data_IF_108000199485
#
_entry.id   IF_108000199485
#
_cell.length_a   1.000
_cell.length_b   1.000
_cell.length_c   1.000
_cell.angle_alpha   90.00
_cell.angle_beta   90.00
_cell.angle_gamma   90.00
#
_symmetry.space_group_name_H-M   'P 1'
#
loop_
_entity.id
_entity.type
_entity.pdbx_description
1 polymer ?
#
# COMPACT_ATOMS: atom_id res chain seq x y z
N UNK A 1 -35.15 -31.15 -16.44
CA UNK A 1 -34.43 -30.13 -15.13
C UNK A 1 -33.12 -29.35 -15.90
N UNK A 2 -34.06 -28.15 -16.74
CA UNK A 2 -32.81 -27.32 -17.27
C UNK A 2 -31.88 -26.60 -16.66
N UNK A 3 -30.37 -26.92 -17.07
CA UNK A 3 -29.26 -26.15 -16.45
C UNK A 3 -29.07 -24.91 -16.01
N UNK A 4 -29.42 -24.25 -15.25
CA UNK A 4 -29.16 -22.14 -15.21
C UNK A 4 -27.82 -22.21 -15.17
N UNK A 5 -27.35 -22.53 -16.36
CA UNK A 5 -25.73 -21.52 -16.58
C UNK A 5 -25.70 -19.99 -16.51
N UNK A 6 -25.09 -19.50 -15.82
CA UNK A 6 -25.00 -18.19 -15.98
C UNK A 6 -24.64 -17.42 -17.58
N UNK A 7 -25.87 -16.86 -18.16
CA UNK A 7 -24.96 -16.02 -19.56
C UNK A 7 -23.39 -15.89 -19.02
N UNK A 8 -22.52 -15.93 -20.36
CA UNK A 8 -21.65 -15.64 -20.27
C UNK A 8 -21.75 -13.79 -20.73
N UNK A 9 -20.09 -13.41 -19.37
CA UNK A 9 -19.74 -12.05 -19.57
C UNK A 9 -19.77 -11.43 -20.97
N UNK A 10 -20.21 -10.38 -21.20
CA UNK A 10 -19.75 -9.48 -22.03
C UNK A 10 -18.36 -9.40 -21.74
N UNK A 11 -17.94 -9.12 -23.05
CA UNK A 11 -16.32 -8.30 -23.25
C UNK A 11 -16.59 -7.20 -22.60
N UNK A 12 -15.72 -6.32 -21.63
CA UNK A 12 -15.69 -4.91 -21.81
C UNK A 12 -15.57 -4.10 -22.47
N UNK A 13 -15.85 -2.98 -22.93
CA UNK A 13 -15.41 -2.14 -23.96
C UNK A 13 -13.77 -2.30 -24.72
N UNK A 14 -12.89 -2.40 -25.52
CA UNK A 14 -11.73 -2.68 -25.76
C UNK A 14 -11.09 -1.20 -26.16
N UNK A 15 -10.81 -0.44 -24.31
CA UNK A 15 -10.30 0.50 -24.62
C UNK A 15 -8.88 0.17 -24.55
N UNK A 16 -8.12 1.13 -25.48
CA UNK A 16 -7.02 0.71 -25.20
C UNK A 16 -6.15 0.52 -24.29
N UNK A 17 -5.38 -0.79 -23.60
CA UNK A 17 -4.66 -0.91 -22.32
C UNK A 17 -3.92 0.24 -22.01
N UNK A 18 -3.59 1.43 -21.85
CA UNK A 18 -2.41 1.82 -21.16
C UNK A 18 -0.93 1.16 -21.66
N UNK A 19 0.18 1.88 -21.79
CA UNK A 19 1.11 0.84 -22.03
C UNK A 19 1.37 0.91 -20.57
N UNK A 20 2.04 -0.15 -19.35
CA UNK A 20 2.14 -0.74 -18.34
C UNK A 20 3.52 -1.53 -18.34
N UNK A 21 4.03 -2.02 -19.73
CA UNK A 21 5.09 -2.47 -19.56
C UNK A 21 6.70 -1.91 -18.54
N UNK A 22 6.43 -0.50 -18.23
CA UNK A 22 7.12 0.01 -16.73
C UNK A 22 7.14 -0.74 -15.73
N UNK A 23 5.84 -1.40 -15.64
CA UNK A 23 5.17 -2.21 -14.36
C UNK A 23 5.77 -3.22 -14.26
N UNK A 24 6.39 -3.84 -14.82
CA UNK A 24 6.79 -5.76 -15.37
C UNK A 24 5.86 -5.89 -15.65
N UNK A 25 6.01 -7.32 -15.97
CA UNK A 25 4.74 -8.30 -16.85
C UNK A 25 3.55 -8.53 -15.13
N UNK A 26 2.62 -8.09 -16.03
CA UNK A 26 1.71 -8.39 -14.70
C UNK A 26 0.88 -9.75 -15.50
N UNK A 27 0.71 -10.62 -14.03
CA UNK A 27 0.52 -11.52 -13.73
C UNK A 27 -0.71 -12.23 -13.11
N UNK A 28 -1.13 -13.47 -12.91
CA UNK A 28 -2.59 -13.41 -11.92
C UNK A 28 -2.29 -14.82 -11.37
N UNK A 29 -2.84 -14.89 -10.23
CA UNK A 29 -2.38 -15.85 -9.41
C UNK A 29 -3.64 -16.59 -8.78
N UNK A 30 -5.02 -17.66 -8.73
CA UNK A 30 -5.68 -17.57 -7.64
C UNK A 30 -5.37 -17.79 -6.32
N UNK A 31 -6.16 -17.36 -5.60
CA UNK A 31 -5.98 -18.00 -4.09
C UNK A 31 -7.34 -18.14 -3.32
N UNK A 32 -7.71 -19.06 -2.95
CA UNK A 32 -9.15 -18.87 -2.46
C UNK A 32 -10.18 -18.83 -3.34
N UNK A 33 -10.07 -19.32 -4.70
CA UNK A 33 -10.80 -19.27 -5.70
C UNK A 33 -10.86 -17.67 -6.41
N UNK A 34 -10.20 -17.26 -6.39
CA UNK A 34 -10.42 -15.37 -6.00
C UNK A 34 -9.12 -14.87 -6.90
N UNK A 35 -9.03 -14.56 -7.96
CA UNK A 35 -8.23 -14.18 -9.14
C UNK A 35 -7.47 -12.43 -8.56
N UNK A 36 -6.20 -12.97 -8.34
CA UNK A 36 -5.20 -12.14 -7.43
C UNK A 36 -4.34 -11.10 -8.65
N UNK A 37 -4.26 -10.08 -8.89
CA UNK A 37 -3.23 -9.56 -9.97
C UNK A 37 -1.70 -9.47 -8.95
N UNK A 38 -0.50 -9.91 -9.59
CA UNK A 38 0.30 -9.30 -9.63
C UNK A 38 1.67 -8.65 -10.37
N UNK A 39 2.70 -7.85 -10.44
CA UNK A 39 3.30 -8.33 -10.76
C UNK A 39 5.03 -8.50 -10.47
N UNK A 40 5.29 -9.16 -11.15
CA UNK A 40 7.36 -9.24 -11.11
C UNK A 40 7.99 -8.82 -12.38
N UNK A 41 9.31 -8.55 -11.02
CA UNK A 41 10.33 -7.94 -12.43
C UNK A 41 11.32 -8.74 -11.98
N UNK A 42 11.94 -9.52 -13.02
CA UNK A 42 12.94 -11.03 -13.14
C UNK A 42 14.06 -10.99 -12.47
N UNK A 43 14.43 -11.89 -12.06
CA UNK A 43 15.59 -12.23 -11.72
C UNK A 43 16.87 -11.98 -12.21
N UNK A 44 17.82 -10.66 -12.24
CA UNK A 44 19.12 -11.38 -13.32
C UNK A 44 20.21 -12.10 -12.37
N UNK A 45 20.98 -12.74 -13.22
CA UNK A 45 22.15 -12.87 -12.67
C UNK A 45 23.02 -12.00 -11.95
N UNK A 46 22.68 -10.63 -11.81
CA UNK A 46 23.49 -9.79 -10.87
C UNK A 46 22.85 -9.80 -9.59
N UNK A 47 21.57 -9.70 -9.46
CA UNK A 47 20.71 -10.13 -8.40
C UNK A 47 20.18 -11.30 -7.67
N UNK A 48 20.67 -12.49 -8.00
CA UNK A 48 20.55 -13.62 -8.01
C UNK A 48 20.68 -14.05 -6.55
N UNK A 49 19.66 -14.64 -5.71
CA UNK A 49 19.70 -15.04 -4.07
C UNK A 49 19.72 -13.85 -3.84
N UNK A 50 19.55 -12.37 -4.10
CA UNK A 50 19.16 -11.21 -3.48
C UNK A 50 17.81 -11.31 -2.65
N UNK A 51 17.83 -10.70 -1.91
CA UNK A 51 16.34 -10.86 -0.37
C UNK A 51 15.31 -10.14 -1.14
N UNK A 52 14.40 -11.16 -1.84
CA UNK A 52 13.37 -10.26 -3.07
C UNK A 52 12.51 -9.42 -2.08
N UNK A 53 11.95 -8.41 -2.94
CA UNK A 53 11.03 -7.48 -2.65
C UNK A 53 9.59 -7.76 -2.46
N UNK A 54 8.60 -7.56 -1.49
CA UNK A 54 7.44 -7.40 -1.92
C UNK A 54 6.59 -5.92 -1.54
N UNK A 55 6.04 -5.72 -2.41
CA UNK A 55 5.62 -4.16 -2.73
C UNK A 55 3.86 -4.60 -1.99
N UNK A 56 3.35 -3.52 -1.12
CA UNK A 56 1.63 -3.65 -0.72
C UNK A 56 1.35 -2.17 -0.85
N UNK A 57 0.34 -1.79 -1.47
CA UNK A 57 0.13 -0.58 -1.92
C UNK A 57 -0.95 0.18 -1.19
N UNK A 58 -1.65 1.15 -0.61
CA UNK A 58 -2.42 1.71 0.17
C UNK A 58 -3.74 1.65 0.22
N UNK A 59 -4.85 2.00 0.74
CA UNK A 59 -6.41 1.73 0.46
C UNK A 59 -6.61 2.75 -0.85
N UNK A 60 -7.40 1.94 -1.48
CA UNK A 60 -7.82 2.27 -2.96
C UNK A 60 -6.75 2.52 -3.85
N UNK A 61 -5.97 1.98 -4.06
CA UNK A 61 -4.64 2.00 -4.77
C UNK A 61 -4.59 0.73 -5.41
N UNK A 62 -3.32 0.31 -5.84
CA UNK A 62 -2.71 -0.67 -6.83
C UNK A 62 -1.84 -1.07 -6.62
N UNK A 63 -1.27 -1.60 -7.90
CA UNK A 63 0.31 -2.00 -8.01
C UNK A 63 1.06 -0.66 -9.20
N UNK A 64 0.07 -0.19 -9.71
CA UNK A 64 0.95 1.04 -10.18
C UNK A 64 0.55 2.26 -9.10
N UNK A 65 0.61 2.26 -7.86
CA UNK A 65 1.13 3.26 -7.15
C UNK A 65 2.66 2.81 -7.03
N UNK A 66 3.69 2.23 -7.39
CA UNK A 66 4.92 1.98 -7.21
C UNK A 66 5.15 2.34 -8.68
N UNK A 67 4.61 2.74 -9.54
CA UNK A 67 5.56 3.31 -11.35
C UNK A 67 6.20 3.85 -11.25
N UNK A 68 7.16 4.26 -10.23
CA UNK A 68 8.36 5.08 -9.66
C UNK A 68 9.56 4.58 -9.03
N UNK A 69 8.74 3.10 -8.92
CA UNK A 69 10.32 2.28 -8.07
C UNK A 69 10.12 1.58 -8.60
N UNK A 70 9.18 0.39 -9.06
CA UNK A 70 9.15 -1.34 -9.58
C UNK A 70 10.51 -1.49 -10.32
N UNK A 71 11.18 -0.68 -11.48
CA UNK A 71 12.20 -0.14 -12.11
C UNK A 71 13.58 -0.34 -11.34
N UNK A 72 13.50 1.12 -10.48
CA UNK A 72 14.75 0.95 -9.74
C UNK A 72 15.22 0.20 -9.20
N UNK A 73 14.25 -0.74 -8.06
CA UNK A 73 14.00 -1.73 -7.14
C UNK A 73 14.60 -2.97 -7.77
N UNK A 74 14.11 -2.86 -9.20
CA UNK A 74 14.73 -4.13 -9.75
C UNK A 74 16.00 -4.21 -10.08
N UNK A 75 16.86 -3.08 -10.02
CA UNK A 75 18.15 -3.24 -10.57
C UNK A 75 18.75 -4.09 -8.99
N UNK A 76 18.16 -3.87 -8.04
CA UNK A 76 18.86 -4.26 -7.32
C UNK A 76 18.32 -5.76 -6.58
N UNK A 77 17.55 -6.41 -6.50
CA UNK A 77 16.49 -6.81 -5.83
C UNK A 77 15.69 -7.36 -6.94
N UNK A 78 15.17 -8.91 -6.63
CA UNK A 78 13.81 -9.11 -7.14
C UNK A 78 12.70 -8.52 -6.52
N UNK A 79 11.55 -8.05 -7.59
CA UNK A 79 10.67 -7.23 -6.91
C UNK A 79 9.35 -7.68 -7.59
N UNK A 80 8.31 -7.85 -6.21
CA UNK A 80 6.90 -7.86 -6.96
C UNK A 80 6.24 -7.17 -5.98
N UNK A 81 5.07 -6.78 -6.65
CA UNK A 81 3.78 -6.04 -6.31
C UNK A 81 2.81 -6.82 -6.16
N UNK A 82 1.73 -6.31 -5.36
CA UNK A 82 0.43 -7.35 -5.24
C UNK A 82 -0.57 -6.59 -5.61
N UNK A 83 -1.79 -6.66 -5.68
CA UNK A 83 -2.71 -6.02 -5.75
C UNK A 83 -3.61 -6.81 -4.53
N UNK A 84 -4.28 -6.42 -3.24
CA UNK A 84 -4.64 -6.97 -2.27
C UNK A 84 -5.88 -7.36 -2.91
N UNK A 85 -6.38 -8.15 -2.58
CA UNK A 85 -7.95 -8.94 -2.72
C UNK A 85 -9.34 -7.39 -2.54
N UNK A 86 -10.02 -7.40 -3.87
CA UNK A 86 -10.93 -6.10 -3.30
C UNK A 86 -10.18 -4.98 -3.59
N UNK A 87 -9.15 -4.66 -4.09
CA UNK A 87 -8.58 -3.55 -4.58
C UNK A 87 -7.80 -4.27 -6.07
N UNK A 88 -7.35 -2.68 -6.88
CA UNK A 88 -6.34 -2.59 -8.25
C UNK A 88 -7.69 -3.47 -9.21
N UNK A 89 -6.72 -4.58 -9.72
CA UNK A 89 -7.26 -5.47 -10.91
C UNK A 89 -7.13 -7.26 -10.14
N UNK A 90 -6.96 -7.11 -8.68
CA UNK A 90 -7.76 -8.26 -7.92
C UNK A 90 -8.92 -7.98 -7.76
N UNK A 91 -9.34 -9.26 -8.08
CA UNK A 91 -11.10 -9.80 -7.78
C UNK A 91 -11.54 -9.07 -6.75
N UNK A 92 -12.89 -8.21 -7.36
CA UNK A 92 -13.64 -7.55 -5.99
C UNK A 92 -14.48 -8.25 -5.55
N UNK A 93 -14.46 -8.77 -4.36
CA UNK A 93 -15.10 -9.72 -3.38
C UNK A 93 -16.17 -9.25 -2.62
N UNK A 94 -17.17 -10.30 -2.42
CA UNK A 94 -18.12 -10.15 -1.05
C UNK A 94 -18.07 -10.75 0.14
N UNK A 95 -16.78 -10.84 0.79
CA UNK A 95 -16.88 -10.77 2.42
C UNK A 95 -16.37 -9.30 3.13
N UNK A 96 -15.90 -9.48 4.30
CA UNK A 96 -15.28 -8.36 5.17
C UNK A 96 -13.58 -8.19 4.36
N UNK A 97 -13.46 -7.23 4.44
CA UNK A 97 -12.08 -6.58 4.32
C UNK A 97 -11.13 -6.31 5.41
N UNK A 98 -10.76 -7.01 6.24
CA UNK A 98 -9.94 -6.93 7.28
C UNK A 98 -8.16 -7.11 6.96
N UNK A 99 -7.44 -6.68 7.70
CA UNK A 99 -6.12 -6.80 7.75
C UNK A 99 -5.88 -8.25 7.67
N UNK A 100 -6.72 -9.07 8.32
CA UNK A 100 -6.39 -10.73 8.60
C UNK A 100 -6.41 -11.14 7.37
N UNK A 101 -7.12 -10.91 6.49
CA UNK A 101 -7.69 -11.40 5.13
C UNK A 101 -5.84 -11.21 4.19
N UNK A 102 -5.87 -10.03 4.40
CA UNK A 102 -4.88 -9.21 3.83
C UNK A 102 -3.30 -9.99 3.71
N UNK A 103 -3.12 -10.28 5.18
CA UNK A 103 -2.05 -10.66 6.20
C UNK A 103 -1.72 -12.30 5.69
N UNK A 104 -3.36 -12.88 5.33
CA UNK A 104 -3.16 -14.27 4.68
C UNK A 104 -3.06 -14.76 3.31
N UNK A 105 -3.59 -13.08 2.62
CA UNK A 105 -3.13 -13.22 0.89
C UNK A 105 -1.53 -13.25 1.51
N UNK A 106 -0.98 -12.24 1.63
CA UNK A 106 0.46 -12.13 1.82
C UNK A 106 1.16 -13.73 2.23
N UNK A 107 0.63 -13.98 2.92
CA UNK A 107 1.17 -15.27 3.65
C UNK A 107 1.72 -16.17 2.51
N UNK A 108 0.33 -16.64 1.94
CA UNK A 108 -0.37 -17.28 0.90
C UNK A 108 0.56 -17.45 -0.26
N UNK A 109 1.62 -15.88 -0.82
CA UNK A 109 1.85 -15.73 -2.19
C UNK A 109 2.89 -15.91 -1.49
N UNK A 110 3.41 -15.09 -0.54
CA UNK A 110 4.80 -16.07 -0.35
C UNK A 110 5.24 -17.25 -0.08
N UNK A 111 4.39 -18.05 0.13
CA UNK A 111 4.67 -19.69 -0.12
C UNK A 111 4.35 -20.21 -1.44
N UNK A 112 3.93 -19.17 -2.37
CA UNK A 112 3.59 -19.56 -3.61
C UNK A 112 5.25 -19.52 -4.61
N UNK A 113 5.60 -18.22 -3.98
CA UNK A 113 6.65 -17.57 -5.25
C UNK A 113 7.89 -17.10 -4.31
N UNK A 114 7.82 -16.65 -2.94
CA UNK A 114 9.04 -15.68 -2.63
C UNK A 114 10.09 -17.35 -1.95
N UNK A 115 9.28 -18.10 -0.96
CA UNK A 115 9.66 -19.08 0.01
C UNK A 115 11.38 -18.71 0.61
N UNK A 116 11.58 -17.86 0.79
CA UNK A 116 12.84 -17.33 0.94
C UNK A 116 12.09 -15.82 2.09
N UNK A 117 13.22 -15.48 3.31
CA UNK A 117 13.10 -14.06 3.59
C UNK A 117 12.67 -12.77 2.69
N UNK A 118 11.97 -12.15 3.13
CA UNK A 118 11.69 -11.05 2.09
C UNK A 118 11.79 -9.65 2.64
N UNK A 119 11.94 -8.45 2.22
CA UNK A 119 11.69 -7.36 2.59
C UNK A 119 10.35 -7.02 1.93
N UNK A 120 9.51 -6.62 2.90
CA UNK A 120 8.05 -6.33 2.71
C UNK A 120 8.37 -5.16 3.15
N UNK A 121 7.44 -4.12 2.11
CA UNK A 121 7.21 -2.86 2.04
C UNK A 121 5.65 -2.47 2.30
N UNK A 122 4.93 -1.38 2.47
CA UNK A 122 3.45 -1.38 2.71
C UNK A 122 3.55 0.16 2.58
N UNK A 123 2.46 1.01 2.26
CA UNK A 123 2.22 2.06 2.56
C UNK A 123 0.89 2.37 2.67
N UNK A 124 0.60 3.14 3.96
CA UNK A 124 -0.97 3.27 4.38
C UNK A 124 -1.63 1.92 5.10
N UNK A 125 -2.38 1.59 4.13
CA UNK A 125 -3.38 0.29 4.58
C UNK A 125 -2.18 -0.65 4.30
N UNK A 126 -1.25 -0.51 3.51
CA UNK A 126 -0.69 -1.85 2.78
C UNK A 126 0.25 -1.89 4.08
N UNK A 127 0.98 -0.99 4.64
CA UNK A 127 2.36 -0.98 5.87
C UNK A 127 1.49 -1.48 7.11
N UNK A 128 -0.22 -1.17 7.62
CA UNK A 128 -0.58 -1.87 8.67
C UNK A 128 -0.99 -3.26 8.03
N UNK A 129 -0.95 -3.83 6.93
CA UNK A 129 -0.97 -5.10 6.60
C UNK A 129 0.71 -5.74 6.73
N UNK A 130 1.55 -5.10 6.37
CA UNK A 130 2.63 -5.39 6.16
C UNK A 130 3.28 -5.65 7.70
N UNK A 131 3.19 -4.78 8.41
CA UNK A 131 3.54 -4.52 10.12
C UNK A 131 2.69 -6.10 10.85
N UNK A 132 0.90 -6.20 10.38
CA UNK A 132 0.79 -7.40 10.85
C UNK A 132 1.66 -8.71 10.49
N UNK A 133 1.70 -8.57 9.21
CA UNK A 133 2.50 -10.14 8.60
C UNK A 133 3.55 -10.10 9.17
N UNK A 134 4.51 -9.14 9.61
CA UNK A 134 5.86 -9.38 10.21
C UNK A 134 6.33 -9.52 11.35
N UNK A 135 4.86 -9.15 12.30
CA UNK A 135 4.50 -10.00 13.52
C UNK A 135 3.72 -11.37 13.68
N UNK A 136 3.52 -11.98 12.41
CA UNK A 136 2.24 -13.18 12.28
C UNK A 136 3.57 -14.07 12.27
N UNK A 137 4.63 -13.45 11.35
CA UNK A 137 5.05 -14.51 10.27
C UNK A 137 6.16 -14.23 9.53
N UNK A 138 6.89 -14.00 11.17
CA UNK A 138 7.95 -13.09 11.20
C UNK A 138 9.54 -14.20 10.60
N UNK A 139 9.47 -15.16 10.65
CA UNK A 139 10.09 -15.96 9.56
C UNK A 139 10.10 -15.65 7.92
N UNK A 140 9.02 -15.36 7.60
CA UNK A 140 9.02 -14.64 6.25
C UNK A 140 9.09 -13.46 5.91
N UNK A 141 9.27 -12.37 6.85
CA UNK A 141 9.64 -10.90 6.85
C UNK A 141 11.02 -10.73 7.36
N UNK A 142 11.97 -10.79 6.27
CA UNK A 142 13.89 -10.58 6.88
C UNK A 142 13.92 -8.97 7.96
N UNK A 143 13.19 -7.74 6.81
CA UNK A 143 13.23 -6.47 7.13
C UNK A 143 11.97 -5.62 6.56
N UNK A 144 11.45 -5.23 7.44
CA UNK A 144 10.18 -4.15 6.79
C UNK A 144 10.30 -2.81 6.76
N UNK A 145 9.76 -2.19 5.96
CA UNK A 145 9.51 -1.17 5.12
C UNK A 145 8.16 -0.54 5.50
N UNK A 146 7.59 0.32 6.31
CA UNK A 146 6.66 1.26 5.82
C UNK A 146 6.46 2.43 5.34
N UNK A 147 5.58 2.99 4.75
CA UNK A 147 5.44 4.54 4.29
C UNK A 147 4.08 4.86 5.42
N UNK A 148 4.18 6.02 6.13
CA UNK A 148 3.16 6.65 6.71
C UNK A 148 2.29 5.11 7.05
N UNK A 149 2.43 4.64 8.29
CA UNK A 149 1.55 4.08 8.89
C UNK A 149 0.42 4.56 9.87
N UNK A 150 -0.58 4.33 9.27
CA UNK A 150 -2.15 3.99 9.76
C UNK A 150 -2.62 4.35 11.53
N UNK A 151 -2.76 4.66 12.30
CA UNK A 151 -3.65 4.05 13.44
C UNK A 151 -4.69 3.12 13.50
N UNK A 152 -4.72 2.28 14.19
CA UNK A 152 -5.77 1.38 14.05
C UNK A 152 -7.02 2.00 14.65
N UNK A 153 -8.31 1.37 14.59
CA UNK A 153 -9.35 2.10 15.12
C UNK A 153 -9.19 3.03 16.40
N UNK A 154 -9.09 1.75 17.30
CA UNK A 154 -8.91 1.57 18.53
C UNK A 154 -8.15 2.80 18.90
N UNK A 155 -7.28 3.26 18.49
CA UNK A 155 -6.28 4.12 18.95
C UNK A 155 -7.27 5.26 18.52
N UNK A 156 -7.89 5.89 17.81
CA UNK A 156 -8.66 7.20 17.44
C UNK A 156 -9.62 7.49 18.09
N UNK A 157 -9.29 7.42 19.51
CA UNK A 157 -9.89 7.78 20.56
C UNK A 157 -10.57 9.19 20.70
N UNK A 158 -11.89 9.13 21.50
CA UNK A 158 -13.09 9.98 21.77
C UNK A 158 -14.32 10.02 21.03
N UNK A 159 -15.10 10.77 21.65
CA UNK A 159 -16.60 10.62 21.47
C UNK A 159 -16.83 11.29 19.94
N UNK A 160 -16.16 12.02 19.21
CA UNK A 160 -16.36 12.25 17.98
C UNK A 160 -16.14 11.23 17.24
N UNK A 161 -14.45 10.12 17.20
CA UNK A 161 -14.59 9.05 16.69
C UNK A 161 -15.92 8.38 16.43
N UNK A 162 -16.29 8.12 17.74
CA UNK A 162 -17.38 7.29 17.75
C UNK A 162 -18.52 7.49 17.15
N UNK A 163 -19.03 8.80 17.13
CA UNK A 163 -20.14 9.33 16.17
C UNK A 163 -19.55 9.07 15.02
N UNK A 164 -18.52 9.66 14.76
CA UNK A 164 -18.50 9.46 12.83
C UNK A 164 -18.37 7.90 12.90
N UNK A 165 -18.09 6.85 13.32
CA UNK A 165 -17.81 5.55 13.33
C UNK A 165 -19.65 5.11 12.79
N UNK A 166 -20.82 5.89 13.83
CA UNK A 166 -21.94 5.52 13.57
C UNK A 166 -22.63 5.69 12.35
N UNK A 167 -21.97 7.28 12.41
CA UNK A 167 -22.30 7.70 11.05
C UNK A 167 -21.97 6.75 9.47
N UNK A 168 -20.85 6.66 9.67
CA UNK A 168 -19.82 5.87 8.96
C UNK A 168 -20.69 4.56 8.71
N UNK A 169 -21.05 3.86 9.58
CA UNK A 169 -21.99 3.15 9.67
C UNK A 169 -23.41 2.79 8.43
N UNK A 170 -23.85 3.84 8.82
CA UNK A 170 -25.39 4.08 8.34
C UNK A 170 -25.04 4.48 6.79
N UNK A 171 -23.89 4.73 6.39
CA UNK A 171 -23.35 5.13 4.74
C UNK A 171 -23.26 3.68 4.40
N UNK A 172 -22.99 2.68 5.36
CA UNK A 172 -22.52 1.56 5.01
C UNK A 172 -23.61 0.45 3.82
N UNK A 173 -24.64 1.07 4.58
CA UNK A 173 -26.01 0.58 3.89
C UNK A 173 -25.90 0.43 1.86
N UNK A 174 -25.95 -0.60 1.96
CA UNK A 174 -26.04 -0.59 -0.06
C UNK A 174 -26.99 0.49 -0.57
N UNK A 175 -27.77 0.38 -0.28
CA UNK A 175 -29.00 1.71 -0.65
C UNK A 175 -28.20 3.14 -0.56
N UNK A 176 -27.52 3.15 0.39
CA UNK A 176 -26.94 4.98 0.67
C UNK A 176 -25.32 4.86 -0.24
N UNK A 177 -24.79 3.79 0.14
CA UNK A 177 -23.02 3.70 -0.70
C UNK A 177 -23.50 3.81 -2.54
N UNK A 178 -24.29 2.69 -2.97
CA UNK A 178 -24.36 2.97 -4.12
C UNK A 178 -24.15 4.07 -5.03
N UNK A 179 -25.19 5.23 -4.69
CA UNK A 179 -25.23 6.33 -5.11
C UNK A 179 -23.95 7.03 -4.76
N UNK A 180 -23.39 7.17 -3.17
CA UNK A 180 -22.47 7.53 -3.07
C UNK A 180 -20.88 7.26 -3.81
N UNK A 181 -20.90 6.03 -4.30
CA UNK A 181 -19.54 5.16 -4.82
C UNK A 181 -19.79 5.30 -6.19
N UNK A 182 -21.55 5.96 -6.72
CA UNK A 182 -20.89 6.71 -7.84
C UNK A 182 -20.67 7.62 -8.38
N UNK A 183 -21.13 8.50 -7.82
CA UNK A 183 -20.01 9.95 -7.04
C UNK A 183 -18.42 9.98 -7.57
N UNK A 184 -18.20 9.16 -6.05
CA UNK A 184 -16.53 8.84 -6.00
C UNK A 184 -15.81 8.68 -6.98
N UNK A 185 -16.48 7.77 -7.93
CA UNK A 185 -15.73 7.08 -9.65
C UNK A 185 -15.34 7.72 -10.23
N UNK A 186 -16.06 9.31 -10.22
CA UNK A 186 -15.80 9.90 -11.10
C UNK A 186 -14.79 10.48 -11.43
N UNK A 187 -14.30 10.30 -12.96
CA UNK A 187 -12.69 10.74 -12.56
C UNK A 187 -12.06 12.22 -12.73
N UNK A 188 -12.82 13.18 -12.55
CA UNK A 188 -13.05 14.49 -12.11
C UNK A 188 -12.89 14.75 -10.73
N UNK A 189 -13.16 13.81 -10.26
CA UNK A 189 -12.94 13.76 -8.17
C UNK A 189 -12.77 13.08 -7.75
N UNK A 190 -11.75 12.37 -8.36
CA UNK A 190 -10.69 11.61 -8.39
C UNK A 190 -9.33 12.24 -8.46
N UNK A 191 -9.23 12.74 -9.78
CA UNK A 191 -8.37 13.68 -10.11
C UNK A 191 -8.28 15.08 -8.80
N UNK A 192 -9.49 15.37 -8.56
CA UNK A 192 -9.17 16.76 -7.62
C UNK A 192 -8.78 16.21 -6.13
N UNK A 193 -9.39 15.36 -5.94
CA UNK A 193 -8.60 14.76 -5.42
C UNK A 193 -6.95 14.44 -4.52
N UNK A 194 -6.61 13.19 -5.88
CA UNK A 194 -5.52 13.28 -6.12
C UNK A 194 -4.35 14.27 -5.92
N UNK A 195 -5.22 15.44 -6.88
CA UNK A 195 -4.25 17.37 -6.86
C UNK A 195 -4.16 17.16 -4.90
N UNK A 196 -5.29 17.59 -4.33
CA UNK A 196 -5.31 17.83 -3.19
C UNK A 196 -4.34 17.46 -2.25
N UNK A 197 -4.14 16.12 -2.04
CA UNK A 197 -3.12 14.88 -1.94
C UNK A 197 -1.80 14.85 -2.10
N UNK A 198 -1.53 14.75 -3.20
CA UNK A 198 -0.32 15.32 -3.55
C UNK A 198 0.42 16.66 -3.29
N UNK A 199 1.40 16.90 -2.90
CA UNK A 199 2.17 18.67 -2.75
C UNK A 199 2.86 18.96 -4.31
N UNK A 200 3.21 18.00 -5.14
CA UNK A 200 2.93 18.12 -6.59
C UNK A 200 2.11 18.09 -7.38
N UNK A 201 0.92 18.48 -8.12
CA UNK A 201 -0.50 18.49 -8.05
C UNK A 201 -0.01 18.28 -10.09
N UNK A 202 0.93 18.37 -10.45
CA UNK A 202 1.63 17.85 -12.05
C UNK A 202 1.94 16.38 -12.11
N UNK A 203 2.35 16.26 -11.03
CA UNK A 203 2.27 14.39 -11.11
C UNK A 203 1.49 13.63 -10.62
N UNK A 204 0.17 14.32 -10.78
CA UNK A 204 -1.52 13.70 -10.95
C UNK A 204 -1.51 13.82 -12.29
N UNK A 205 -0.65 12.90 -13.25
CA UNK A 205 -1.51 12.64 -14.38
C UNK A 205 -2.30 11.69 -15.08
N UNK A 206 -2.80 11.23 -16.43
CA UNK A 206 -3.52 10.55 -16.75
C UNK A 206 -3.71 9.23 -16.35
N UNK A 207 -2.72 8.72 -16.07
CA UNK A 207 -2.18 7.40 -15.88
C UNK A 207 -2.23 6.76 -14.64
N UNK A 208 -1.99 7.86 -13.85
CA UNK A 208 -2.31 7.92 -12.29
C UNK A 208 -3.89 7.52 -11.52
N UNK A 209 -4.42 8.90 -12.43
CA UNK A 209 -6.20 9.06 -12.30
C UNK A 209 -6.40 7.52 -12.76
N UNK A 210 -5.99 6.73 -13.84
CA UNK A 210 -6.64 5.89 -14.54
C UNK A 210 -6.80 4.48 -13.67
N UNK A 211 -5.37 4.85 -12.89
CA UNK A 211 -5.20 3.58 -12.15
C UNK A 211 -5.85 3.18 -10.80
N UNK A 212 -6.77 4.37 -10.00
CA UNK A 212 -7.65 4.98 -9.44
C UNK A 212 -9.14 4.78 -9.70
N UNK A 213 -9.53 5.22 -11.47
CA UNK A 213 -10.38 5.21 -11.78
C UNK A 213 -10.89 3.78 -12.10
N UNK A 214 -10.35 3.37 -12.90
CA UNK A 214 -10.52 1.48 -13.69
C UNK A 214 -11.13 0.66 -12.25
N UNK A 215 -10.22 0.37 -11.57
CA UNK A 215 -10.57 -0.85 -10.63
C UNK A 215 -12.00 -0.26 -9.73
N UNK A 216 -12.72 0.86 -10.23
CA UNK A 216 -14.19 1.19 -9.24
C UNK A 216 -15.08 0.90 -10.53
N UNK A 217 -14.79 0.97 -11.88
CA UNK A 217 -15.55 0.41 -12.83
C UNK A 217 -16.11 -0.72 -12.55
N UNK A 218 -15.02 -1.66 -12.25
CA UNK A 218 -15.52 -3.39 -12.52
C UNK A 218 -16.59 -3.51 -11.72
N UNK A 219 -16.93 -4.97 -12.47
CA UNK A 219 -18.52 -5.26 -11.80
C UNK A 219 -17.86 -5.77 -10.16
N UNK A 220 -18.88 -5.44 -9.17
CA UNK A 220 -18.98 -5.86 -7.82
C UNK A 220 -18.00 -4.72 -7.29
N UNK A 221 -17.25 -3.69 -8.01
CA UNK A 221 -16.86 -2.44 -6.74
C UNK A 221 -17.53 -1.99 -6.02
N UNK A 222 -18.47 -1.43 -6.25
CA UNK A 222 -19.83 -0.76 -5.26
C UNK A 222 -19.41 -1.77 -4.09
N UNK A 223 -20.16 -3.11 -4.55
CA UNK A 223 -20.35 -4.19 -3.37
C UNK A 223 -19.23 -3.73 -2.42
N UNK A 224 -18.18 -4.66 -3.01
CA UNK A 224 -16.75 -4.41 -2.20
C UNK A 224 -15.95 -3.19 -1.32
N UNK A 225 -16.82 -2.44 -2.01
CA UNK A 225 -16.31 -1.12 -1.25
C UNK A 225 -17.24 -1.06 -0.07
N UNK A 226 -18.37 -1.46 0.00
CA UNK A 226 -19.54 -1.34 0.95
C UNK A 226 -18.87 -2.39 2.13
N UNK A 227 -18.48 -3.36 1.77
CA UNK A 227 -17.58 -4.26 2.56
C UNK A 227 -16.58 -3.24 3.17
N UNK A 228 -16.11 -3.35 2.59
CA UNK A 228 -14.72 -2.31 2.94
C UNK A 228 -15.60 -1.25 3.93
N UNK A 229 -15.62 -0.36 3.77
CA UNK A 229 -16.50 0.81 4.50
C UNK A 229 -17.40 0.47 5.86
N UNK A 230 -18.10 -1.07 5.94
CA UNK A 230 -18.35 -1.51 6.90
C UNK A 230 -17.26 -2.35 7.80
N UNK A 231 -16.38 -3.11 7.40
CA UNK A 231 -15.08 -3.64 7.97
C UNK A 231 -14.04 -2.57 9.00
N UNK A 232 -14.18 -1.42 8.02
CA UNK A 232 -13.49 -0.34 8.89
C UNK A 232 -14.14 0.04 9.71
N UNK A 233 -15.60 0.31 10.19
CA UNK A 233 -16.17 1.00 11.21
C UNK A 233 -16.04 -0.32 12.58
N UNK A 234 -15.53 -1.63 12.22
CA UNK A 234 -15.61 -2.57 13.01
C UNK A 234 -13.88 -2.28 13.96
N UNK A 235 -14.34 -3.20 15.26
CA UNK A 235 -12.50 -2.75 15.77
C UNK A 235 -11.94 -4.32 15.57
N UNK A 236 -12.95 -4.67 14.59
CA UNK A 236 -12.13 -6.32 14.22
C UNK A 236 -11.29 -6.22 12.83
N UNK A 237 -11.51 -4.91 12.27
CA UNK A 237 -10.99 -4.54 10.96
C UNK A 237 -9.08 -4.40 11.37
N UNK A 238 -8.37 -4.68 12.14
CA UNK A 238 -7.20 -4.39 12.83
C UNK A 238 -6.95 -4.97 13.94
N UNK A 239 -5.83 -5.57 14.49
CA UNK A 239 -5.17 -5.27 15.97
C UNK A 239 -5.06 -3.83 15.96
N UNK A 240 -4.61 -3.46 17.39
CA UNK A 240 -3.97 -2.25 17.93
C UNK A 240 -2.70 -2.29 16.78
N UNK A 241 -3.06 -0.91 16.72
CA UNK A 241 -1.43 -0.49 16.02
C UNK A 241 0.17 -0.77 17.03
N UNK A 242 -0.47 -0.11 18.00
CA UNK A 242 0.55 -0.13 19.04
C UNK A 242 1.06 -1.67 19.81
N UNK A 243 -0.22 -2.78 19.73
CA UNK A 243 0.48 -4.17 20.33
C UNK A 243 1.16 -4.44 18.87
N UNK A 244 0.55 -4.65 18.00
CA UNK A 244 1.78 -4.64 16.53
C UNK A 244 3.07 -4.41 16.87
N UNK A 245 3.64 -3.35 16.98
CA UNK A 245 4.50 -2.76 17.15
C UNK A 245 5.30 -2.75 18.31
N UNK A 246 4.75 -3.69 19.34
CA UNK A 246 5.35 -4.04 20.53
C UNK A 246 5.83 -5.33 20.57
N UNK A 247 5.28 -6.46 19.33
CA UNK A 247 5.62 -7.56 18.99
C UNK A 247 6.61 -7.45 17.99
N UNK A 248 6.98 -6.62 16.90
CA UNK A 248 7.61 -6.53 16.24
C UNK A 248 9.04 -6.73 16.75
N UNK A 249 9.59 -7.59 15.76
CA UNK A 249 11.17 -8.48 16.09
C UNK A 249 12.09 -8.42 15.09
N UNK A 250 11.43 -7.79 13.70
CA UNK A 250 12.41 -7.33 12.36
C UNK A 250 12.76 -6.49 12.70
N UNK A 251 14.00 -5.89 12.16
CA UNK A 251 14.48 -4.26 11.74
C UNK A 251 13.28 -3.63 10.79
N UNK A 252 13.18 -2.64 11.54
CA UNK A 252 12.45 -1.81 10.22
C UNK A 252 12.33 -0.52 10.56
N UNK A 253 12.00 -0.09 9.21
CA UNK A 253 12.31 1.08 8.42
C UNK A 253 11.13 1.91 9.00
N UNK A 254 10.99 2.84 9.44
CA UNK A 254 9.28 3.71 9.01
C UNK A 254 9.51 4.90 8.66
N UNK A 255 9.13 5.50 7.53
CA UNK A 255 9.43 6.81 6.35
C UNK A 255 7.68 7.32 6.83
N UNK A 256 8.13 8.62 6.91
CA UNK A 256 7.08 9.66 6.54
C UNK A 256 7.44 10.94 6.30
N UNK A 257 6.19 11.55 5.84
CA UNK A 257 6.58 13.08 4.80
C UNK A 257 5.80 13.73 6.32
N UNK A 258 6.69 14.86 6.39
CA UNK A 258 6.52 16.11 7.01
C UNK A 258 5.04 16.85 6.76
N UNK A 259 4.66 16.77 6.01
CA UNK A 259 3.57 17.66 5.45
C UNK A 259 2.56 16.74 4.49
N UNK A 260 2.49 15.23 5.27
CA UNK A 260 1.00 14.43 5.21
C UNK A 260 -0.52 15.28 5.57
N UNK A 261 -0.96 15.11 4.59
CA UNK A 261 -2.47 15.83 5.06
C UNK A 261 -3.50 14.50 5.22
N UNK A 262 -2.97 13.58 5.43
CA UNK A 262 -4.00 12.49 5.42
C UNK A 262 -3.50 11.75 7.02
N UNK A 263 -2.39 11.16 7.02
CA UNK A 263 -1.84 11.21 8.50
C UNK A 263 -1.13 11.94 8.96
N UNK A 264 -1.15 12.35 10.07
CA UNK A 264 -0.02 13.49 10.64
C UNK A 264 0.77 12.54 11.24
N UNK A 265 2.06 13.63 11.19
CA UNK A 265 3.24 13.32 11.53
C UNK A 265 3.79 12.98 12.78
N UNK A 266 2.88 13.80 13.60
CA UNK A 266 2.81 13.25 15.21
C UNK A 266 2.66 12.05 15.48
N UNK A 267 1.98 10.84 15.18
CA UNK A 267 1.59 9.60 15.48
C UNK A 267 2.81 8.96 14.54
N UNK A 268 3.61 9.17 14.05
CA UNK A 268 4.67 8.61 13.25
C UNK A 268 5.92 8.84 14.40
N UNK A 269 6.07 9.98 14.99
CA UNK A 269 7.02 10.42 16.06
C UNK A 269 6.54 9.58 17.18
N UNK A 270 5.16 9.40 17.89
CA UNK A 270 4.48 8.70 18.64
C UNK A 270 5.12 7.00 18.66
N UNK A 271 4.30 6.61 17.21
CA UNK A 271 4.94 4.89 16.97
C UNK A 271 6.24 5.02 17.00
N UNK A 272 7.00 5.74 16.99
CA UNK A 272 8.83 5.29 17.06
C UNK A 272 9.12 5.49 18.17
N UNK A 273 8.21 5.87 19.82
CA UNK A 273 8.93 5.97 21.03
C UNK A 273 8.54 4.38 21.51
N UNK A 274 7.54 3.24 20.80
CA UNK A 274 6.72 2.47 21.12
C UNK A 274 8.28 0.86 20.44
N UNK A 275 9.12 1.01 20.04
CA UNK A 275 10.07 0.09 19.80
C UNK A 275 11.35 0.22 19.52
N UNK A 276 12.38 -0.24 20.15
CA UNK A 276 13.88 0.05 19.25
C UNK A 276 14.08 -0.70 18.05
N UNK A 277 13.16 -1.88 17.48
CA UNK A 277 13.56 -2.24 16.28
C UNK A 277 13.08 -0.83 15.28
N UNK A 278 12.88 -0.11 15.31
CA UNK A 278 11.92 0.69 14.65
C UNK A 278 13.27 1.64 14.48
N UNK A 279 13.43 1.75 12.95
CA UNK A 279 14.24 3.15 12.71
C UNK A 279 13.53 4.39 12.09
N UNK A 280 13.49 5.54 12.50
CA UNK A 280 12.03 6.18 12.47
C UNK A 280 12.81 7.76 11.63
N UNK A 281 12.20 7.74 10.21
CA UNK A 281 12.67 8.91 9.14
C UNK A 281 11.56 10.15 8.69
N UNK A 282 11.91 11.00 8.85
CA UNK A 282 10.97 12.06 8.59
C UNK A 282 11.24 12.82 7.63
N UNK A 283 10.52 12.55 5.87
CA UNK A 283 10.95 13.14 4.94
C UNK A 283 10.61 14.73 4.99
N UNK A 284 11.74 15.62 4.80
CA UNK A 284 11.01 16.94 4.04
C UNK A 284 10.42 17.34 2.66
N UNK A 285 9.70 18.13 3.06
CA UNK A 285 8.92 18.25 1.70
C UNK A 285 8.16 17.48 0.50
N UNK A 286 7.40 16.36 1.63
CA UNK A 286 6.88 15.25 1.27
C UNK A 286 5.85 15.40 1.72
N UNK A 287 4.94 14.61 1.25
CA UNK A 287 3.61 14.40 1.46
C UNK A 287 2.92 13.05 1.61
N UNK A 288 1.91 12.53 1.53
CA UNK A 288 1.19 11.40 2.06
C UNK A 288 2.02 10.59 0.81
N UNK A 289 2.02 10.52 -0.25
CA UNK A 289 2.47 10.39 -1.42
C UNK A 289 3.62 10.11 -2.09
N UNK A 290 5.10 10.20 -1.18
CA UNK A 290 5.99 10.66 -1.35
C UNK A 290 6.98 9.85 -2.10
N UNK A 291 6.49 8.28 -2.25
CA UNK A 291 6.73 7.51 -2.70
C UNK A 291 6.81 7.33 -4.58
N UNK A 292 5.88 8.47 -4.97
CA UNK A 292 5.39 8.73 -5.99
C UNK A 292 6.65 10.20 -6.82
N UNK A 293 6.30 11.17 -5.57
CA UNK A 293 6.75 12.83 -5.57
C UNK A 293 8.46 12.55 -5.49
N UNK A 294 8.83 11.94 -4.61
CA UNK A 294 10.40 11.80 -3.84
C UNK A 294 11.13 10.25 -4.43
N UNK A 295 10.80 9.51 -5.41
CA UNK A 295 11.26 8.56 -5.44
C UNK A 295 13.05 7.36 -5.25
N UNK A 296 13.46 8.92 -5.81
CA UNK A 296 15.08 8.85 -5.75
C UNK A 296 15.47 9.14 -4.26
N UNK A 297 14.53 9.83 -2.93
CA UNK A 297 14.81 10.00 -1.80
C UNK A 297 13.92 8.74 -1.08
N UNK A 298 13.25 8.27 -1.77
CA UNK A 298 13.05 7.18 -0.94
C UNK A 298 14.25 6.08 -1.17
N UNK A 299 14.44 5.66 -2.77
CA UNK A 299 15.65 4.75 -2.56
C UNK A 299 16.91 4.76 -1.66
N UNK A 300 17.47 6.37 -2.09
CA UNK A 300 18.74 5.93 -0.97
C UNK A 300 18.01 5.99 0.08
N UNK A 301 16.89 6.26 1.02
CA UNK A 301 16.77 6.26 2.33
C UNK A 301 16.60 4.75 2.74
N UNK A 302 15.93 4.36 1.76
CA UNK A 302 16.07 2.49 2.00
C UNK A 302 17.34 1.48 1.59
N UNK A 303 18.24 1.69 0.63
CA UNK A 303 19.39 1.56 0.29
C UNK A 303 20.68 1.87 1.33
N UNK A 304 20.50 2.74 1.84
CA UNK A 304 21.32 3.31 3.47
C UNK A 304 20.92 2.83 4.43
N UNK A 305 19.68 2.49 4.29
CA UNK A 305 19.28 2.00 5.95
C UNK A 305 19.99 -0.11 5.65
N UNK A 306 19.57 -0.19 4.65
CA UNK A 306 19.89 -1.36 4.01
C UNK A 306 21.48 -2.21 4.40
N UNK A 307 22.51 -1.20 4.31
CA UNK A 307 23.49 -1.34 4.15
C UNK A 307 24.04 -0.80 5.81
N UNK A 308 22.99 0.14 6.71
CA UNK A 308 23.51 0.54 8.18
C UNK A 308 23.88 1.38 8.10
N UNK A 309 24.11 2.85 6.90
CA UNK A 309 24.41 3.74 6.69
C UNK A 309 23.36 4.85 7.49
N UNK A 310 22.26 4.57 7.73
CA UNK A 310 21.11 5.42 7.94
C UNK A 310 21.80 6.21 9.67
N UNK A 311 21.78 7.30 10.24
CA UNK A 311 22.20 7.50 11.69
C UNK A 311 20.90 7.01 12.74
N UNK A 312 21.31 6.85 13.78
CA UNK A 312 20.03 6.06 14.68
C UNK A 312 19.45 6.82 15.09
N UNK A 313 19.52 8.32 15.23
CA UNK A 313 18.62 9.50 15.54
C UNK A 313 18.25 10.41 14.16
N UNK A 314 17.33 11.31 14.50
CA UNK A 314 16.44 11.89 13.10
C UNK A 314 17.66 12.97 13.43
N UNK A 315 18.34 13.62 14.04
CA UNK A 315 18.75 14.96 14.14
C UNK A 315 20.21 15.06 13.39
N UNK A 316 20.51 14.48 12.92
CA UNK A 316 21.59 14.13 11.85
C UNK A 316 21.72 13.63 10.36
N UNK A 317 20.21 14.02 9.79
CA UNK A 317 19.65 14.01 8.51
C UNK A 317 20.29 14.95 7.89
N UNK A 318 20.19 16.87 8.45
CA UNK A 318 19.91 17.99 8.40
C UNK A 318 21.40 18.35 7.57
N UNK A 319 22.55 17.87 8.18
CA UNK A 319 24.21 18.02 7.76
C UNK A 319 24.41 17.40 6.38
N UNK A 320 23.41 16.44 5.89
CA UNK A 320 24.15 15.88 4.32
C UNK A 320 23.66 16.52 3.62
N UNK A 321 23.35 17.71 3.42
CA UNK A 321 22.81 18.15 2.36
C UNK A 321 24.12 19.07 1.19
N UNK A 322 25.28 19.09 2.17
CA UNK A 322 26.36 20.26 1.42
C UNK A 322 27.48 19.30 0.64
N UNK A 323 27.21 18.22 0.63
CA UNK A 323 28.69 17.41 0.11
C UNK A 323 28.66 16.78 -0.84
N UNK A 324 27.34 16.77 -1.72
CA UNK A 324 27.13 15.82 -3.20
C UNK A 324 26.87 16.68 -4.27
N UNK A 325 27.16 18.63 -4.30
CA UNK A 325 26.84 19.28 -5.12
C UNK A 325 28.45 19.56 -6.12
N UNK A 326 29.16 19.37 -5.74
CA UNK A 326 30.58 19.55 -5.84
C UNK A 326 31.44 17.90 -6.97
N UNK A 327 30.89 17.42 -7.07
CA UNK A 327 31.39 16.01 -7.89
C UNK A 327 30.94 15.76 -9.52
N UNK A 328 29.72 16.53 -9.84
CA UNK A 328 29.80 16.38 -11.41
C UNK A 328 30.03 17.69 -11.87
N UNK A 329 31.08 18.12 -12.32
CA UNK A 329 31.82 18.83 -13.58
C UNK A 329 32.52 18.14 -14.07
#
# INVERSE_FOLDING_TARGET
MASNSPPPLSPLPDLPLPDLSHLGEQRYWYWRGWRIRYTHLAETPKIQGKMPLLLLHGAGSSLEQWRENLTAFAQERPVYALDLVGFGGSQKVACPLNTDLWVAQVAAFWQAYLRRPMLLMGHSLGALVALQAATTHSEQVGRLVMLTLPAARQELGGPAAKIGAVVEGWFASPLLIRPLFRLLRRPGLIRSVLKGLHLDATRVDEMLVEGFVRPTQERGAARTFCYLVKSRTSDSFSPSTKDLISLLSVPTLLLWGKRDRVIPIAWGQYVNTLSAQLTFVEVDDAGHFFYDEKAVVLHDLIDRWLVGDLPETNQNLVALRGDRATHLR
#
